data_IF_413892115790
#
_entry.id   IF_413892115790
#
_cell.length_a   1.000
_cell.length_b   1.000
_cell.length_c   1.000
_cell.angle_alpha   90.00
_cell.angle_beta   90.00
_cell.angle_gamma   90.00
#
_symmetry.space_group_name_H-M   'P 1'
#
loop_
_entity.id
_entity.type
_entity.pdbx_description
1 polymer ?
2 non-polymer ?
3 water ?
#
# COMPACT_ATOMS: atom_id res chain seq x y z
N UNK A 1 -20.61 38.70 32.35
CA UNK A 1 -20.93 37.28 32.32
C UNK A 1 -19.66 36.43 32.23
N UNK A 2 -19.31 35.75 33.33
CA UNK A 2 -18.04 35.02 33.41
C UNK A 2 -18.02 33.85 32.45
N UNK A 3 -16.83 33.47 32.00
CA UNK A 3 -16.72 32.47 30.97
C UNK A 3 -15.74 31.36 31.29
N UNK A 4 -16.15 30.13 31.04
CA UNK A 4 -15.27 29.02 31.26
C UNK A 4 -15.19 28.17 30.02
N UNK A 5 -13.97 27.97 29.55
CA UNK A 5 -13.77 27.13 28.38
C UNK A 5 -13.06 25.88 28.83
N UNK A 6 -13.37 24.78 28.16
CA UNK A 6 -12.74 23.51 28.47
C UNK A 6 -12.44 22.74 27.21
N UNK A 7 -11.19 22.32 27.06
CA UNK A 7 -10.80 21.57 25.90
C UNK A 7 -10.40 20.17 26.31
N UNK A 8 -11.00 19.18 25.67
CA UNK A 8 -10.69 17.78 25.92
C UNK A 8 -9.70 17.29 24.86
N UNK A 9 -8.74 16.47 25.26
CA UNK A 9 -7.74 15.95 24.34
C UNK A 9 -8.01 14.49 23.92
N UNK A 13 -5.82 8.23 21.65
CA UNK A 13 -5.80 9.21 20.57
C UNK A 13 -4.97 8.73 19.39
N UNK A 14 -4.99 7.41 19.16
CA UNK A 14 -4.25 6.80 18.07
C UNK A 14 -5.01 6.89 16.75
N UNK A 15 -4.31 7.25 15.67
CA UNK A 15 -4.95 7.36 14.37
C UNK A 15 -5.23 5.98 13.82
N UNK A 16 -6.41 5.82 13.23
CA UNK A 16 -6.88 4.51 12.80
C UNK A 16 -7.09 4.43 11.28
N UNK A 17 -6.64 3.32 10.69
CA UNK A 17 -6.88 3.10 9.25
C UNK A 17 -8.25 2.54 8.94
N UNK A 18 -9.08 3.33 8.24
CA UNK A 18 -10.46 2.95 7.91
C UNK A 18 -10.54 1.98 6.74
N UNK A 19 -11.59 1.17 6.69
CA UNK A 19 -11.80 0.29 5.54
C UNK A 19 -12.23 1.13 4.34
N UNK A 20 -11.72 0.77 3.17
CA UNK A 20 -12.03 1.53 1.97
C UNK A 20 -12.24 0.64 0.75
N UNK A 21 -13.08 1.13 -0.17
CA UNK A 21 -13.28 0.46 -1.43
C UNK A 21 -13.12 1.47 -2.57
N UNK A 22 -12.37 1.08 -3.59
CA UNK A 22 -12.09 1.95 -4.72
C UNK A 22 -12.80 1.47 -5.97
N UNK A 23 -13.50 2.38 -6.63
CA UNK A 23 -14.15 2.03 -7.89
C UNK A 23 -13.88 3.16 -8.90
N UNK A 24 -14.23 2.93 -10.16
CA UNK A 24 -13.92 3.91 -11.19
C UNK A 24 -14.84 3.80 -12.40
N UNK A 25 -15.04 4.93 -13.07
CA UNK A 25 -15.63 4.98 -14.40
C UNK A 25 -14.64 5.80 -15.26
N UNK A 26 -14.90 6.00 -16.57
CA UNK A 26 -13.88 6.74 -17.33
C UNK A 26 -13.56 8.14 -16.79
N UNK A 27 -14.53 8.79 -16.14
CA UNK A 27 -14.39 10.17 -15.68
C UNK A 27 -13.89 10.35 -14.23
N UNK A 28 -14.24 9.42 -13.34
CA UNK A 28 -13.93 9.57 -11.90
C UNK A 28 -13.38 8.33 -11.20
N UNK A 29 -12.53 8.58 -10.22
CA UNK A 29 -12.13 7.57 -9.26
C UNK A 29 -12.86 7.83 -7.95
N UNK A 30 -13.64 6.84 -7.54
CA UNK A 30 -14.41 6.94 -6.32
C UNK A 30 -13.77 6.16 -5.18
N UNK A 31 -13.69 6.81 -4.03
CA UNK A 31 -13.21 6.18 -2.82
C UNK A 31 -14.31 6.20 -1.78
N UNK A 32 -14.70 5.02 -1.31
CA UNK A 32 -15.70 4.91 -0.27
C UNK A 32 -14.98 4.48 0.99
N UNK A 33 -15.07 5.32 2.02
CA UNK A 33 -14.38 5.07 3.26
C UNK A 33 -15.39 4.90 4.38
N UNK A 34 -15.36 3.76 5.07
CA UNK A 34 -16.31 3.56 6.16
C UNK A 34 -15.71 4.05 7.46
N UNK A 35 -16.42 4.97 8.11
CA UNK A 35 -15.92 5.60 9.32
C UNK A 35 -16.94 5.46 10.44
N UNK A 36 -17.30 4.21 10.72
CA UNK A 36 -18.42 3.92 11.62
C UNK A 36 -18.19 4.56 12.96
N UNK A 37 -16.96 4.48 13.47
CA UNK A 37 -16.65 5.14 14.73
C UNK A 37 -16.53 6.65 14.51
N UNK A 38 -17.52 7.22 13.82
CA UNK A 38 -17.47 8.64 13.46
C UNK A 38 -17.54 9.50 14.71
N UNK A 39 -16.38 9.68 15.37
CA UNK A 39 -16.30 10.61 16.48
C UNK A 39 -16.69 11.99 15.97
N UNK A 40 -16.18 12.31 14.79
CA UNK A 40 -16.46 13.60 14.19
C UNK A 40 -17.30 13.42 12.93
N UNK A 41 -17.79 14.54 12.42
CA UNK A 41 -18.65 14.56 11.26
C UNK A 41 -18.07 15.56 10.28
N UNK A 42 -16.87 16.03 10.63
CA UNK A 42 -16.06 16.88 9.78
C UNK A 42 -15.03 15.96 9.14
N UNK A 43 -14.93 16.03 7.82
CA UNK A 43 -14.01 15.17 7.08
C UNK A 43 -13.12 16.04 6.20
N UNK A 44 -11.82 15.78 6.25
CA UNK A 44 -10.88 16.59 5.48
C UNK A 44 -10.07 15.76 4.49
N UNK A 45 -10.14 16.13 3.21
CA UNK A 45 -9.47 15.40 2.15
C UNK A 45 -8.43 16.26 1.44
N UNK A 46 -7.22 15.71 1.25
CA UNK A 46 -6.17 16.40 0.52
C UNK A 46 -5.67 15.52 -0.63
N UNK A 47 -5.75 15.99 -1.87
CA UNK A 47 -5.23 15.19 -2.98
C UNK A 47 -4.37 16.02 -3.93
N UNK A 48 -3.34 15.38 -4.46
CA UNK A 48 -2.45 16.05 -5.41
C UNK A 48 -1.71 15.05 -6.30
N UNK A 49 -1.86 15.21 -7.61
CA UNK A 49 -1.27 14.24 -8.51
C UNK A 49 -1.86 12.88 -8.19
N UNK A 50 -1.02 11.94 -7.78
CA UNK A 50 -1.45 10.58 -7.48
C UNK A 50 -1.52 10.31 -5.98
N UNK A 51 -1.33 11.37 -5.19
CA UNK A 51 -1.31 11.26 -3.74
C UNK A 51 -2.67 11.60 -3.11
N UNK A 52 -3.13 10.73 -2.22
CA UNK A 52 -4.44 10.93 -1.62
C UNK A 52 -4.38 10.78 -0.10
N UNK A 53 -4.98 11.72 0.62
CA UNK A 53 -4.99 11.73 2.09
C UNK A 53 -6.37 12.03 2.64
N UNK A 54 -6.83 11.23 3.59
CA UNK A 54 -8.14 11.43 4.23
C UNK A 54 -8.02 11.47 5.76
N UNK A 55 -8.57 12.50 6.37
CA UNK A 55 -8.56 12.69 7.82
C UNK A 55 -9.99 12.75 8.35
N UNK A 56 -10.25 11.97 9.40
CA UNK A 56 -11.52 12.03 10.12
C UNK A 56 -11.36 11.34 11.45
N UNK A 57 -10.80 12.10 12.41
CA UNK A 57 -10.40 11.58 13.71
C UNK A 57 -11.34 10.52 14.25
N UNK A 58 -10.79 9.37 14.65
CA UNK A 58 -9.37 9.04 14.71
C UNK A 58 -8.87 8.34 13.44
N UNK A 59 -9.57 8.52 12.33
CA UNK A 59 -9.21 7.84 11.10
C UNK A 59 -8.22 8.63 10.26
N UNK A 60 -7.23 7.95 9.73
CA UNK A 60 -6.35 8.49 8.71
C UNK A 60 -6.11 7.46 7.60
N UNK A 61 -6.21 7.88 6.35
CA UNK A 61 -5.93 6.99 5.22
C UNK A 61 -5.12 7.70 4.14
N UNK A 62 -3.93 7.18 3.84
CA UNK A 62 -3.11 7.71 2.76
C UNK A 62 -2.86 6.65 1.69
N UNK A 63 -3.04 7.05 0.43
CA UNK A 63 -2.89 6.16 -0.72
C UNK A 63 -2.06 6.79 -1.84
N UNK A 64 -1.24 5.99 -2.51
CA UNK A 64 -0.70 6.38 -3.81
C UNK A 64 -1.55 5.75 -4.88
N UNK A 65 -2.16 6.58 -5.71
CA UNK A 65 -3.05 6.08 -6.75
C UNK A 65 -2.27 5.76 -8.01
N UNK A 66 -2.71 4.71 -8.74
CA UNK A 66 -2.12 4.24 -9.99
C UNK A 66 -2.16 5.27 -11.12
N UNK A 67 -2.86 6.38 -10.92
CA UNK A 67 -2.96 7.45 -11.92
C UNK A 67 -3.16 8.80 -11.25
N UNK A 68 -3.29 9.87 -12.03
CA UNK A 68 -3.37 11.21 -11.46
C UNK A 68 -4.78 11.79 -11.39
N UNK A 69 -5.02 12.58 -10.33
CA UNK A 69 -6.26 13.31 -10.10
C UNK A 69 -6.07 14.82 -10.24
N UNK A 70 -7.04 15.49 -10.85
CA UNK A 70 -6.95 16.92 -11.09
C UNK A 70 -7.81 17.72 -10.10
N UNK A 71 -7.35 18.92 -9.77
CA UNK A 71 -8.06 19.81 -8.83
C UNK A 71 -8.89 20.88 -9.57
N UNK A 72 -10.19 20.63 -9.74
CA UNK A 72 -11.03 21.56 -10.50
C UNK A 72 -12.45 21.73 -9.94
N UNK A 73 -12.59 21.58 -8.64
CA UNK A 73 -13.88 21.75 -7.98
C UNK A 73 -15.01 20.81 -8.44
N UNK A 74 -14.73 19.92 -9.37
CA UNK A 74 -15.77 19.00 -9.85
C UNK A 74 -15.84 17.76 -8.97
N UNK A 75 -14.89 17.67 -8.03
CA UNK A 75 -14.86 16.60 -7.05
C UNK A 75 -16.08 16.68 -6.14
N UNK A 76 -16.58 15.51 -5.70
CA UNK A 76 -17.86 15.44 -5.01
C UNK A 76 -17.85 14.55 -3.76
N UNK A 77 -18.04 15.13 -2.59
CA UNK A 77 -18.05 14.36 -1.36
C UNK A 77 -19.45 14.23 -0.78
N UNK A 78 -19.73 13.09 -0.12
CA UNK A 78 -21.05 12.89 0.49
C UNK A 78 -20.97 11.86 1.59
N UNK A 79 -21.98 11.81 2.46
CA UNK A 79 -21.94 10.94 3.63
C UNK A 79 -23.28 10.27 3.92
N UNK A 80 -23.22 8.97 4.11
CA UNK A 80 -24.39 8.19 4.51
C UNK A 80 -24.33 7.86 5.98
N UNK A 81 -25.27 8.42 6.74
CA UNK A 81 -25.36 8.15 8.17
C UNK A 81 -25.88 6.74 8.44
N UNK A 82 -26.79 6.28 7.57
CA UNK A 82 -27.40 4.96 7.73
C UNK A 82 -26.37 3.85 7.70
N UNK A 83 -25.28 4.08 6.99
CA UNK A 83 -24.25 3.07 6.82
C UNK A 83 -22.90 3.53 7.36
N UNK A 84 -22.81 4.80 7.75
CA UNK A 84 -21.58 5.34 8.27
C UNK A 84 -20.49 5.37 7.19
N UNK A 85 -20.87 5.80 5.99
CA UNK A 85 -19.94 5.72 4.85
C UNK A 85 -19.74 7.05 4.14
N UNK A 86 -18.49 7.51 4.09
CA UNK A 86 -18.15 8.71 3.36
C UNK A 86 -17.65 8.37 1.98
N UNK A 87 -18.18 9.03 0.96
CA UNK A 87 -17.84 8.70 -0.41
C UNK A 87 -17.33 9.93 -1.12
N UNK A 88 -16.22 9.77 -1.81
CA UNK A 88 -15.64 10.89 -2.52
C UNK A 88 -15.34 10.55 -4.00
N UNK A 89 -15.84 11.39 -4.90
CA UNK A 89 -15.57 11.29 -6.34
C UNK A 89 -14.51 12.26 -6.82
N UNK A 90 -13.43 11.70 -7.36
CA UNK A 90 -12.29 12.47 -7.80
C UNK A 90 -12.12 12.40 -9.31
N UNK A 91 -12.20 13.56 -9.98
CA UNK A 91 -12.15 13.52 -11.45
C UNK A 91 -10.75 13.15 -11.92
N UNK A 92 -10.66 12.23 -12.88
CA UNK A 92 -9.36 11.79 -13.39
C UNK A 92 -8.71 12.87 -14.24
N UNK A 93 -7.38 12.96 -14.18
CA UNK A 93 -6.69 13.98 -14.95
C UNK A 93 -6.73 13.64 -16.45
N UNK A 94 -6.44 12.39 -16.81
CA UNK A 94 -6.72 11.93 -18.17
C UNK A 94 -8.02 11.15 -18.20
N UNK A 95 -9.09 11.78 -18.69
CA UNK A 95 -10.36 11.04 -18.79
C UNK A 95 -10.20 9.87 -19.73
N UNK A 96 -10.84 8.77 -19.42
CA UNK A 96 -10.73 7.58 -20.23
C UNK A 96 -9.63 6.69 -19.71
N UNK A 97 -8.72 7.24 -18.92
CA UNK A 97 -7.65 6.43 -18.37
C UNK A 97 -8.19 5.42 -17.38
N UNK A 98 -7.80 4.16 -17.56
CA UNK A 98 -8.24 3.13 -16.65
C UNK A 98 -7.17 2.89 -15.60
N UNK A 99 -7.51 3.08 -14.33
CA UNK A 99 -6.54 2.87 -13.25
C UNK A 99 -6.37 1.40 -13.01
N UNK A 100 -5.14 0.90 -13.07
CA UNK A 100 -4.88 -0.52 -12.90
C UNK A 100 -4.52 -0.85 -11.46
N UNK A 101 -4.99 -1.99 -10.99
CA UNK A 101 -4.60 -2.49 -9.67
C UNK A 101 -5.27 -1.76 -8.52
N UNK A 102 -6.49 -1.29 -8.74
CA UNK A 102 -7.22 -0.55 -7.72
C UNK A 102 -7.55 -1.38 -6.48
N UNK A 103 -8.01 -2.60 -6.70
CA UNK A 103 -8.47 -3.46 -5.60
C UNK A 103 -7.35 -4.07 -4.79
N UNK A 104 -6.12 -3.67 -5.10
CA UNK A 104 -4.93 -4.20 -4.45
C UNK A 104 -4.19 -3.15 -3.61
N UNK A 105 -4.71 -1.93 -3.57
CA UNK A 105 -3.98 -0.82 -2.95
C UNK A 105 -3.92 -0.92 -1.41
N UNK A 106 -2.72 -0.67 -0.87
CA UNK A 106 -2.49 -0.71 0.58
C UNK A 106 -2.45 0.67 1.21
N UNK A 107 -3.02 0.81 2.39
CA UNK A 107 -2.86 2.04 3.15
C UNK A 107 -1.39 2.30 3.44
N UNK A 108 -0.97 3.52 3.15
CA UNK A 108 0.35 4.06 3.50
C UNK A 108 0.40 4.53 4.96
N UNK A 109 1.59 4.55 5.54
CA UNK A 109 1.75 5.04 6.90
C UNK A 109 2.21 6.50 6.92
N UNK B 2 17.71 -48.72 7.60
CA UNK B 2 16.50 -47.94 7.80
C UNK B 2 16.79 -46.45 7.77
N UNK B 3 15.74 -45.68 7.50
CA UNK B 3 15.85 -44.24 7.44
C UNK B 3 14.77 -43.68 8.34
N UNK B 4 15.14 -42.70 9.15
CA UNK B 4 14.18 -42.04 10.02
C UNK B 4 14.30 -40.54 9.83
N UNK B 5 13.19 -39.88 9.54
CA UNK B 5 13.19 -38.43 9.35
C UNK B 5 12.43 -37.76 10.48
N UNK B 6 12.82 -36.55 10.81
CA UNK B 6 12.16 -35.81 11.87
C UNK B 6 11.92 -34.36 11.48
N UNK B 7 10.67 -33.92 11.62
CA UNK B 7 10.29 -32.52 11.44
C UNK B 7 10.29 -31.82 12.80
N UNK B 8 10.40 -30.51 12.80
CA UNK B 8 10.53 -29.78 14.07
C UNK B 8 9.21 -29.23 14.63
N UNK B 9 8.15 -29.27 13.83
CA UNK B 9 6.82 -28.78 14.23
C UNK B 9 6.81 -27.27 14.45
N UNK B 14 1.85 -20.55 11.98
CA UNK B 14 3.29 -20.37 12.06
C UNK B 14 3.83 -19.49 10.94
N UNK B 15 2.93 -18.94 10.13
CA UNK B 15 3.36 -18.07 9.03
C UNK B 15 3.80 -16.70 9.53
N UNK B 16 4.94 -16.21 9.03
CA UNK B 16 5.49 -14.94 9.49
C UNK B 16 5.65 -13.91 8.37
N UNK B 17 5.20 -12.69 8.62
CA UNK B 17 5.39 -11.59 7.71
C UNK B 17 6.77 -11.02 7.96
N UNK B 18 7.68 -11.12 6.99
CA UNK B 18 9.05 -10.70 7.28
C UNK B 18 9.23 -9.18 7.27
N UNK B 19 10.22 -8.72 8.01
CA UNK B 19 10.60 -7.31 8.01
C UNK B 19 11.28 -6.98 6.70
N UNK B 20 10.97 -5.83 6.14
CA UNK B 20 11.55 -5.45 4.85
C UNK B 20 11.92 -3.98 4.77
N UNK B 21 12.90 -3.67 3.92
CA UNK B 21 13.24 -2.30 3.55
C UNK B 21 13.32 -2.14 2.03
N UNK B 22 12.72 -1.06 1.54
CA UNK B 22 12.66 -0.76 0.10
C UNK B 22 13.52 0.45 -0.33
N UNK B 23 14.32 0.29 -1.39
CA UNK B 23 15.13 1.41 -1.88
C UNK B 23 15.04 1.47 -3.41
N UNK B 24 15.51 2.55 -4.05
CA UNK B 24 15.33 2.67 -5.51
C UNK B 24 16.31 3.57 -6.23
N UNK B 25 16.56 3.23 -7.49
CA UNK B 25 17.25 4.12 -8.41
C UNK B 25 16.38 4.22 -9.68
N UNK B 26 16.78 5.03 -10.67
CA UNK B 26 15.91 5.08 -11.85
C UNK B 26 15.70 3.75 -12.57
N UNK B 27 16.65 2.83 -12.54
CA UNK B 27 16.49 1.61 -13.33
C UNK B 27 15.84 0.47 -12.57
N UNK B 28 16.06 0.43 -11.26
CA UNK B 28 15.64 -0.72 -10.46
C UNK B 28 14.96 -0.36 -9.14
N UNK B 29 14.07 -1.25 -8.72
CA UNK B 29 13.48 -1.23 -7.37
C UNK B 29 14.10 -2.33 -6.50
N UNK B 30 14.73 -1.97 -5.39
CA UNK B 30 15.37 -2.97 -4.53
C UNK B 30 14.50 -3.30 -3.31
N UNK B 31 14.33 -4.61 -3.08
CA UNK B 31 13.61 -5.13 -1.92
C UNK B 31 14.55 -5.98 -1.08
N UNK B 32 14.74 -5.56 0.18
CA UNK B 32 15.57 -6.29 1.12
C UNK B 32 14.69 -6.90 2.22
N UNK B 33 14.72 -8.23 2.32
CA UNK B 33 13.88 -8.98 3.25
C UNK B 33 14.72 -9.72 4.31
N UNK B 34 14.40 -9.51 5.57
CA UNK B 34 15.13 -10.17 6.64
C UNK B 34 14.52 -11.55 6.87
N UNK B 35 15.34 -12.57 6.80
CA UNK B 35 14.85 -13.93 6.95
C UNK B 35 15.67 -14.69 7.99
N UNK B 36 15.75 -14.09 9.17
CA UNK B 36 16.67 -14.51 10.22
C UNK B 36 16.48 -15.95 10.74
N UNK B 37 15.24 -16.38 10.93
CA UNK B 37 14.96 -17.70 11.53
C UNK B 37 15.24 -18.92 10.66
N UNK B 38 14.64 -18.96 9.48
CA UNK B 38 14.68 -20.16 8.66
C UNK B 38 16.13 -20.50 8.23
N UNK B 39 16.49 -21.76 7.91
CA UNK B 39 15.70 -22.94 7.50
C UNK B 39 15.26 -22.69 6.07
N UNK B 40 16.13 -22.02 5.33
CA UNK B 40 15.88 -21.56 3.97
C UNK B 40 16.69 -22.18 2.83
N UNK B 41 17.53 -21.34 2.23
CA UNK B 41 18.33 -21.60 1.04
C UNK B 41 17.44 -21.71 -0.19
N UNK B 42 16.13 -21.61 0.02
CA UNK B 42 15.18 -21.53 -1.09
C UNK B 42 14.31 -20.27 -1.04
N UNK B 43 14.29 -19.49 -2.11
CA UNK B 43 13.47 -18.30 -2.17
C UNK B 43 12.68 -18.24 -3.46
N UNK B 44 11.38 -18.01 -3.34
CA UNK B 44 10.56 -17.95 -4.52
C UNK B 44 9.85 -16.63 -4.60
N UNK B 45 10.10 -15.92 -5.67
CA UNK B 45 9.50 -14.63 -5.84
C UNK B 45 8.61 -14.63 -7.05
N UNK B 46 7.41 -14.12 -6.87
CA UNK B 46 6.49 -13.98 -7.99
C UNK B 46 6.09 -12.52 -8.13
N UNK B 47 6.37 -11.91 -9.28
CA UNK B 47 5.97 -10.53 -9.48
C UNK B 47 5.26 -10.32 -10.81
N UNK B 48 4.29 -9.43 -10.81
CA UNK B 48 3.55 -9.15 -12.03
C UNK B 48 2.93 -7.76 -11.98
N UNK B 49 3.28 -6.91 -12.93
CA UNK B 49 2.82 -5.52 -12.89
C UNK B 49 3.33 -4.92 -11.60
N UNK B 50 2.43 -4.54 -10.71
CA UNK B 50 2.81 -3.92 -9.44
C UNK B 50 2.64 -4.87 -8.25
N UNK B 51 2.32 -6.14 -8.52
CA UNK B 51 2.09 -7.15 -7.46
C UNK B 51 3.35 -7.95 -7.16
N UNK B 52 3.67 -8.10 -5.88
CA UNK B 52 4.89 -8.78 -5.48
C UNK B 52 4.66 -9.80 -4.36
N UNK B 53 5.22 -10.99 -4.53
CA UNK B 53 5.06 -12.10 -3.58
C UNK B 53 6.37 -12.78 -3.28
N UNK B 54 6.64 -12.98 -2.01
CA UNK B 54 7.87 -13.58 -1.57
C UNK B 54 7.57 -14.76 -0.70
N UNK B 55 8.17 -15.90 -1.06
CA UNK B 55 8.02 -17.12 -0.30
C UNK B 55 9.38 -17.59 0.15
N UNK B 56 9.45 -17.90 1.45
CA UNK B 56 10.62 -18.56 2.01
C UNK B 56 10.27 -19.06 3.40
N UNK B 57 9.63 -20.24 3.47
CA UNK B 57 9.10 -20.81 4.71
C UNK B 57 10.02 -20.56 5.92
N UNK B 58 9.45 -20.03 7.00
CA UNK B 58 8.02 -19.77 7.18
C UNK B 58 7.55 -18.38 6.77
N UNK B 59 8.34 -17.66 5.98
CA UNK B 59 8.01 -16.28 5.61
C UNK B 59 7.20 -16.18 4.34
N UNK B 60 6.20 -15.30 4.39
CA UNK B 60 5.47 -14.86 3.20
C UNK B 60 5.31 -13.35 3.24
N UNK B 61 5.59 -12.70 2.10
CA UNK B 61 5.46 -11.26 2.01
C UNK B 61 4.77 -10.83 0.73
N UNK B 62 3.67 -10.10 0.85
CA UNK B 62 3.02 -9.61 -0.35
C UNK B 62 2.97 -8.08 -0.34
N UNK B 63 3.31 -7.46 -1.47
CA UNK B 63 3.31 -6.01 -1.58
C UNK B 63 2.64 -5.56 -2.85
N UNK B 64 1.85 -4.50 -2.75
CA UNK B 64 1.38 -3.77 -3.91
C UNK B 64 2.36 -2.64 -4.15
N UNK B 65 3.01 -2.62 -5.30
CA UNK B 65 4.01 -1.58 -5.56
C UNK B 65 3.37 -0.35 -6.16
N UNK B 66 3.91 0.83 -5.83
CA UNK B 66 3.43 2.14 -6.31
C UNK B 66 3.55 2.27 -7.82
N UNK B 67 4.28 1.33 -8.42
CA UNK B 67 4.48 1.34 -9.85
C UNK B 67 4.68 -0.10 -10.28
N UNK B 68 4.89 -0.29 -11.58
CA UNK B 68 4.92 -1.60 -12.18
C UNK B 68 6.35 -2.09 -12.44
N UNK B 69 6.50 -3.40 -12.39
CA UNK B 69 7.77 -4.10 -12.64
C UNK B 69 7.69 -4.89 -13.95
N UNK B 70 8.79 -4.94 -14.71
CA UNK B 70 8.76 -5.63 -15.98
C UNK B 70 9.37 -7.05 -15.92
N UNK B 71 8.77 -7.96 -16.69
CA UNK B 71 9.22 -9.34 -16.71
C UNK B 71 10.09 -9.60 -17.94
N UNK B 72 11.40 -9.51 -17.77
CA UNK B 72 12.30 -9.70 -18.90
C UNK B 72 13.61 -10.35 -18.46
N UNK B 73 13.53 -11.19 -17.44
CA UNK B 73 14.69 -11.92 -16.94
C UNK B 73 15.83 -11.07 -16.41
N UNK B 74 15.67 -9.75 -16.39
CA UNK B 74 16.76 -8.88 -15.95
C UNK B 74 16.78 -8.72 -14.42
N UNK B 75 15.82 -9.33 -13.74
CA UNK B 75 15.75 -9.31 -12.28
C UNK B 75 16.98 -9.97 -11.66
N UNK B 76 17.40 -9.48 -10.50
CA UNK B 76 18.65 -9.96 -9.89
C UNK B 76 18.46 -10.33 -8.43
N UNK B 77 18.60 -11.62 -8.12
CA UNK B 77 18.42 -12.08 -6.76
C UNK B 77 19.72 -12.50 -6.10
N UNK B 78 19.83 -12.24 -4.79
CA UNK B 78 21.01 -12.59 -4.03
C UNK B 78 20.68 -12.71 -2.54
N UNK B 79 21.56 -13.35 -1.77
CA UNK B 79 21.29 -13.56 -0.36
C UNK B 79 22.55 -13.41 0.49
N UNK B 80 22.46 -12.61 1.53
CA UNK B 80 23.59 -12.43 2.43
C UNK B 80 23.32 -13.22 3.69
N UNK B 81 24.07 -14.31 3.82
CA UNK B 81 23.96 -15.18 4.98
C UNK B 81 24.56 -14.49 6.19
N UNK B 82 25.57 -13.67 5.95
CA UNK B 82 26.24 -12.93 7.01
C UNK B 82 25.29 -11.99 7.75
N UNK B 83 24.23 -11.54 7.07
CA UNK B 83 23.27 -10.62 7.66
C UNK B 83 21.84 -11.20 7.69
N UNK B 84 21.66 -12.35 7.07
CA UNK B 84 20.37 -13.01 7.03
C UNK B 84 19.35 -12.22 6.24
N UNK B 85 19.81 -11.69 5.12
CA UNK B 85 18.98 -10.79 4.34
C UNK B 85 18.96 -11.22 2.88
N UNK B 86 17.78 -11.49 2.34
CA UNK B 86 17.61 -11.78 0.93
C UNK B 86 17.28 -10.51 0.17
N UNK B 87 17.98 -10.28 -0.93
CA UNK B 87 17.81 -9.04 -1.69
C UNK B 87 17.46 -9.31 -3.14
N UNK B 88 16.42 -8.64 -3.61
CA UNK B 88 15.97 -8.81 -4.99
C UNK B 88 15.82 -7.45 -5.67
N UNK B 89 16.46 -7.32 -6.84
CA UNK B 89 16.35 -6.13 -7.67
C UNK B 89 15.39 -6.37 -8.83
N UNK B 90 14.32 -5.57 -8.86
CA UNK B 90 13.22 -5.70 -9.83
C UNK B 90 13.19 -4.53 -10.82
N UNK B 91 13.33 -4.80 -12.12
CA UNK B 91 13.41 -3.69 -13.08
C UNK B 91 12.09 -2.95 -13.27
N UNK B 92 12.14 -1.62 -13.32
CA UNK B 92 10.95 -0.78 -13.48
C UNK B 92 10.40 -0.88 -14.90
N UNK B 93 9.08 -0.80 -15.02
CA UNK B 93 8.46 -0.88 -16.34
C UNK B 93 8.72 0.39 -17.15
N UNK B 94 8.45 1.52 -16.54
CA UNK B 94 8.87 2.80 -17.11
C UNK B 94 10.12 3.27 -16.37
N UNK B 95 11.30 3.11 -16.97
CA UNK B 95 12.54 3.57 -16.32
C UNK B 95 12.52 5.09 -16.11
N UNK B 96 13.10 5.55 -15.00
CA UNK B 96 13.05 6.96 -14.65
C UNK B 96 11.88 7.30 -13.74
N UNK B 97 10.89 6.43 -13.68
CA UNK B 97 9.74 6.67 -12.80
C UNK B 97 10.16 6.55 -11.33
N UNK B 98 9.74 7.51 -10.53
CA UNK B 98 10.00 7.51 -9.11
C UNK B 98 8.78 6.96 -8.38
N UNK B 99 8.97 5.86 -7.65
CA UNK B 99 7.86 5.27 -6.89
C UNK B 99 7.62 6.11 -5.63
N UNK B 100 6.39 6.57 -5.45
CA UNK B 100 6.07 7.46 -4.35
C UNK B 100 5.58 6.75 -3.09
N UNK B 101 6.01 7.27 -1.94
CA UNK B 101 5.53 6.82 -0.66
C UNK B 101 6.12 5.49 -0.25
N UNK B 102 7.35 5.23 -0.70
CA UNK B 102 7.99 3.94 -0.43
C UNK B 102 8.21 3.66 1.05
N UNK B 103 8.65 4.66 1.80
CA UNK B 103 8.97 4.44 3.21
C UNK B 103 7.73 4.28 4.09
N UNK B 104 6.56 4.35 3.47
CA UNK B 104 5.28 4.25 4.17
C UNK B 104 4.53 2.98 3.76
N UNK B 105 5.13 2.22 2.86
CA UNK B 105 4.46 1.05 2.32
C UNK B 105 4.35 -0.10 3.32
N UNK B 106 3.14 -0.64 3.45
CA UNK B 106 2.87 -1.75 4.36
C UNK B 106 2.72 -3.07 3.61
N UNK B 107 3.19 -4.16 4.22
CA UNK B 107 2.96 -5.50 3.68
C UNK B 107 1.46 -5.70 3.52
N UNK B 108 1.06 -6.26 2.39
CA UNK B 108 -0.35 -6.53 2.20
C UNK B 108 -0.69 -7.73 3.05
N UNK B 109 -1.82 -7.66 3.74
CA UNK B 109 -2.25 -8.73 4.65
C UNK B 109 -3.33 -9.61 4.06
#
# INVERSE_FOLDING_TARGET
MAHHHHHHVDDDDKMLTPAFDLSQDPDFLTIAIRVSYARVSEFDVYFEGSDFKFYAKPYFLRLTLPGRIVENGSEQGSYDADKGIFTIRLPKETPGQHFEGLNMLTALLA
MAHHHHHHVDDDDKMLTPAFDLSQDPDFLTIAIRVSYARVSEFDVYFEGSDFKFYAKPYFLRLTLPGRIVENGSEQGSYDADKGIFTIRLPKETPGQHFEGLNMLTALLA
#
